data_IF_970914582552
#
_entry.id   IF_970914582552
#
_cell.length_a   1.000
_cell.length_b   1.000
_cell.length_c   1.000
_cell.angle_alpha   90.00
_cell.angle_beta   90.00
_cell.angle_gamma   90.00
#
_symmetry.space_group_name_H-M   'P 1'
#
loop_
_entity.id
_entity.type
_entity.pdbx_description
1 polymer ?
#
# COMPACT_ATOMS: atom_id res chain seq x y z
N UNK A 1 23.18 37.95 -26.61
CA UNK A 1 22.37 38.31 -25.49
C UNK A 1 21.32 37.21 -25.34
N UNK A 2 21.05 36.43 -24.12
CA UNK A 2 20.55 35.50 -23.68
C UNK A 2 19.25 36.13 -23.20
N UNK A 3 18.22 36.20 -23.64
CA UNK A 3 16.83 36.86 -22.61
C UNK A 3 16.39 35.32 -21.54
N UNK A 4 17.00 35.59 -20.68
CA UNK A 4 16.56 35.24 -19.49
C UNK A 4 14.75 34.77 -19.71
N UNK A 5 14.16 33.82 -20.63
CA UNK A 5 12.62 34.21 -20.24
C UNK A 5 12.52 33.79 -19.14
N UNK A 6 11.56 34.84 -18.10
CA UNK A 6 10.90 34.76 -17.47
C UNK A 6 9.62 33.72 -17.54
N UNK A 7 9.15 32.75 -16.27
CA UNK A 7 8.50 31.31 -17.13
C UNK A 7 7.52 32.09 -17.30
N UNK A 8 6.66 31.88 -18.43
CA UNK A 8 5.35 32.12 -19.03
C UNK A 8 4.34 32.11 -17.88
N UNK A 9 3.45 33.26 -18.33
CA UNK A 9 2.09 32.96 -16.96
C UNK A 9 1.65 32.24 -17.07
N UNK A 10 1.21 31.54 -18.48
CA UNK A 10 0.23 30.41 -18.53
C UNK A 10 1.00 28.83 -17.68
N UNK A 11 2.34 28.69 -17.43
CA UNK A 11 2.58 27.58 -17.15
C UNK A 11 1.87 27.61 -15.65
N UNK A 12 1.61 28.38 -14.84
CA UNK A 12 1.39 28.81 -13.37
C UNK A 12 -0.11 28.55 -13.56
N UNK A 13 -1.20 28.30 -14.19
CA UNK A 13 -1.98 28.05 -14.86
C UNK A 13 -2.62 26.93 -14.48
N UNK A 14 -1.28 25.91 -15.82
CA UNK A 14 -1.49 24.55 -16.17
C UNK A 14 -0.90 23.97 -15.10
N UNK A 15 -0.12 24.40 -14.08
CA UNK A 15 0.15 23.87 -13.39
C UNK A 15 -0.91 23.35 -11.71
N UNK A 16 -1.36 24.75 -11.58
CA UNK A 16 -2.26 24.62 -10.34
C UNK A 16 -3.37 23.93 -10.85
N UNK A 17 -3.57 24.00 -11.85
CA UNK A 17 -5.35 23.03 -12.61
C UNK A 17 -4.89 21.37 -12.63
N UNK A 18 -3.45 21.34 -13.15
CA UNK A 18 -3.31 19.69 -12.89
C UNK A 18 -3.12 19.11 -11.43
N UNK A 19 -2.40 20.41 -10.69
CA UNK A 19 -2.40 19.92 -9.06
C UNK A 19 -3.70 19.65 -8.57
N UNK A 20 -4.85 20.23 -8.95
CA UNK A 20 -6.47 20.47 -8.44
C UNK A 20 -7.00 19.25 -8.71
N UNK A 21 -6.98 18.90 -9.93
CA UNK A 21 -7.44 17.89 -10.64
C UNK A 21 -7.31 16.45 -10.39
N UNK A 22 -6.09 16.16 -9.98
CA UNK A 22 -5.05 14.99 -9.80
C UNK A 22 -6.08 14.15 -8.41
N UNK A 23 -5.81 14.89 -7.71
CA UNK A 23 -5.67 14.16 -6.31
C UNK A 23 -7.69 13.80 -5.85
N UNK A 24 -8.79 14.40 -6.46
CA UNK A 24 -9.91 13.88 -6.90
C UNK A 24 -10.07 13.13 -7.32
N UNK A 25 -9.47 13.27 -8.92
CA UNK A 25 -9.22 12.33 -9.67
C UNK A 25 -8.94 10.60 -9.51
N UNK A 26 -7.64 11.09 -8.67
CA UNK A 26 -7.21 9.65 -8.57
C UNK A 26 -7.84 8.65 -7.22
N UNK A 27 -8.87 9.42 -6.28
CA UNK A 27 -9.53 8.93 -4.98
C UNK A 27 -10.40 8.55 -5.62
N UNK A 28 -11.04 9.15 -6.75
CA UNK A 28 -12.48 8.63 -7.63
C UNK A 28 -12.06 7.06 -8.12
N UNK A 29 -11.50 7.23 -8.75
CA UNK A 29 -10.37 6.29 -10.04
C UNK A 29 -10.28 5.09 -8.81
N UNK A 30 -9.26 5.35 -7.45
CA UNK A 30 -9.41 3.92 -6.64
C UNK A 30 -10.71 3.39 -5.92
N UNK A 31 -11.91 4.33 -5.77
CA UNK A 31 -12.87 4.04 -4.99
C UNK A 31 -13.39 3.28 -5.50
N UNK A 32 -13.39 3.71 -7.56
CA UNK A 32 -14.29 2.74 -8.42
C UNK A 32 -13.40 0.99 -8.29
N UNK A 33 -12.37 1.04 -8.31
CA UNK A 33 -11.34 0.16 -8.41
C UNK A 33 -11.11 -1.14 -6.98
N UNK A 34 -11.82 -0.15 -5.82
CA UNK A 34 -11.55 -0.50 -4.23
C UNK A 34 -13.08 -1.73 -4.40
N UNK A 35 -14.12 -1.03 -4.93
CA UNK A 35 -15.66 -1.54 -4.88
C UNK A 35 -15.65 -2.84 -6.08
N UNK A 36 -15.13 -2.94 -7.05
CA UNK A 36 -15.04 -4.03 -8.14
C UNK A 36 -14.17 -5.35 -7.11
N UNK A 37 -12.78 -4.83 -6.53
CA UNK A 37 -12.33 -5.37 -5.64
C UNK A 37 -13.18 -6.36 -4.63
N UNK A 38 -13.78 -5.48 -3.84
CA UNK A 38 -14.93 -6.10 -2.86
C UNK A 38 -15.93 -7.09 -3.21
N UNK A 39 -16.37 -6.02 -3.97
CA UNK A 39 -17.53 -7.13 -4.73
C UNK A 39 -16.92 -8.52 -5.39
N UNK A 40 -15.90 -8.18 -5.88
CA UNK A 40 -15.02 -9.44 -6.35
C UNK A 40 -15.01 -10.69 -5.32
N UNK A 41 -14.25 -9.64 -4.14
CA UNK A 41 -14.08 -10.83 -3.21
C UNK A 41 -15.59 -11.63 -2.25
N UNK A 42 -16.46 -10.49 -2.14
CA UNK A 42 -17.84 -10.86 -1.88
C UNK A 42 -18.26 -12.02 -2.57
N UNK A 43 -18.39 -12.14 -3.90
CA UNK A 43 -18.76 -13.24 -5.14
C UNK A 43 -17.54 -14.54 -4.83
N UNK A 44 -16.98 -14.06 -4.60
CA UNK A 44 -16.03 -15.49 -3.96
C UNK A 44 -16.00 -16.38 -3.03
N UNK A 45 -16.64 -15.22 -2.22
CA UNK A 45 -17.45 -16.10 -0.40
C UNK A 45 -18.39 -16.63 -0.60
N UNK A 46 -19.00 -15.92 -1.41
CA UNK A 46 -20.36 -16.49 -1.24
C UNK A 46 -20.82 -17.94 -2.40
N UNK A 47 -20.06 -17.69 -3.54
CA UNK A 47 -19.68 -18.92 -4.14
C UNK A 47 -19.50 -20.25 -3.54
N UNK A 48 -18.28 -20.00 -2.40
CA UNK A 48 -17.68 -21.11 -2.25
C UNK A 48 -17.45 -21.20 -0.40
N UNK A 49 -17.95 -20.27 0.39
CA UNK A 49 -18.47 -20.83 2.14
C UNK A 49 -18.85 -21.53 2.32
N UNK A 50 -19.88 -22.99 1.85
CA UNK A 50 -20.01 -23.77 2.58
C UNK A 50 -18.55 -24.93 2.02
N UNK A 51 -17.81 -24.99 1.14
CA UNK A 51 -16.46 -25.97 1.25
C UNK A 51 -15.27 -25.19 1.71
N UNK A 52 -15.15 -23.56 2.03
CA UNK A 52 -13.96 -23.08 2.92
C UNK A 52 -13.95 -23.95 3.92
N UNK A 53 -12.68 -24.14 4.33
CA UNK A 53 -11.94 -24.43 5.97
C UNK A 53 -11.99 -23.23 6.43
N UNK A 54 -11.14 -23.61 7.61
CA UNK A 54 -10.43 -22.54 8.67
C UNK A 54 -9.96 -21.56 8.11
N UNK A 55 -8.90 -22.29 6.76
CA UNK A 55 -7.88 -21.39 6.21
C UNK A 55 -8.34 -20.67 5.07
N UNK A 56 -9.22 -21.12 4.53
CA UNK A 56 -10.09 -20.14 3.93
C UNK A 56 -10.99 -18.92 3.94
N UNK A 57 -11.05 -19.10 5.04
CA UNK A 57 -11.56 -17.97 6.37
C UNK A 57 -10.66 -16.95 6.52
N UNK A 58 -9.65 -17.67 7.04
CA UNK A 58 -8.52 -16.36 7.29
C UNK A 58 -7.87 -15.80 5.99
N UNK A 59 -7.73 -16.55 5.20
CA UNK A 59 -7.23 -16.07 3.77
C UNK A 59 -8.17 -14.56 3.29
N UNK A 60 -9.80 -15.09 3.47
CA UNK A 60 -10.63 -14.29 2.92
C UNK A 60 -10.39 -12.76 4.08
N UNK A 61 -10.47 -12.86 5.24
CA UNK A 61 -10.43 -11.96 5.98
C UNK A 61 -9.21 -11.36 5.95
N UNK A 62 -8.03 -12.00 6.15
CA UNK A 62 -6.93 -11.06 5.42
C UNK A 62 -6.78 -10.55 4.39
N UNK A 63 -7.21 -11.25 3.45
CA UNK A 63 -7.68 -10.20 2.14
C UNK A 63 -8.43 -9.07 2.41
N UNK A 64 -9.32 -9.52 2.70
CA UNK A 64 -10.20 -8.44 3.00
C UNK A 64 -9.69 -6.80 3.73
N UNK A 65 -8.82 -7.52 4.97
CA UNK A 65 -7.50 -6.14 5.60
C UNK A 65 -6.76 -5.68 4.59
N UNK A 66 -6.13 -6.70 3.56
CA UNK A 66 -5.42 -5.82 2.47
C UNK A 66 -6.17 -4.66 1.73
N UNK A 67 -7.23 -5.26 1.11
CA UNK A 67 -8.18 -4.04 0.42
C UNK A 67 -8.20 -2.44 1.32
N UNK A 68 -8.85 -2.67 2.52
CA UNK A 68 -8.53 -1.67 3.23
C UNK A 68 -7.00 -1.23 3.76
N UNK A 69 -6.11 -1.66 3.60
CA UNK A 69 -5.09 -1.37 3.85
C UNK A 69 -4.57 -0.47 2.34
N UNK A 70 -4.40 -1.03 1.80
CA UNK A 70 -4.35 -0.23 0.26
C UNK A 70 -5.15 1.11 0.61
N UNK A 71 -6.30 0.45 0.20
CA UNK A 71 -7.16 2.14 0.46
C UNK A 71 -6.80 3.30 1.70
N UNK A 72 -6.74 2.63 2.40
CA UNK A 72 -6.26 3.65 3.75
C UNK A 72 -5.00 4.03 3.39
N UNK A 73 -3.63 3.53 2.42
CA UNK A 73 -2.05 4.22 2.17
C UNK A 73 -2.23 5.06 1.37
N UNK A 74 -3.10 4.94 0.20
CA UNK A 74 -2.77 5.50 -0.85
C UNK A 74 -3.69 7.10 -0.36
N UNK A 75 -5.18 6.90 0.17
CA UNK A 75 -5.76 7.87 0.75
C UNK A 75 -5.33 9.23 1.56
N UNK A 76 -4.01 8.06 2.54
CA UNK A 76 -3.02 9.19 2.98
C UNK A 76 -1.61 9.52 2.12
N UNK A 77 -1.69 8.95 1.06
CA UNK A 77 -0.31 9.52 0.42
C UNK A 77 -1.15 10.57 -0.61
N UNK A 78 -2.17 10.72 -1.19
CA UNK A 78 -3.34 11.21 -1.88
C UNK A 78 -3.13 12.80 -0.86
N UNK A 79 -3.45 12.53 0.23
CA UNK A 79 -3.84 13.81 0.74
C UNK A 79 -2.41 14.41 1.66
N UNK A 80 -1.09 13.69 1.98
CA UNK A 80 -0.35 14.65 2.64
C UNK A 80 0.86 15.30 1.62
N UNK A 81 1.09 14.68 0.15
CA UNK A 81 1.96 14.87 -0.19
C UNK A 81 0.93 15.73 -2.18
N UNK A 82 1.92 17.02 -2.10
CA UNK A 82 1.28 17.37 -3.21
C UNK A 82 2.36 17.39 -4.45
N UNK A 83 2.01 16.83 -5.55
CA UNK A 83 2.74 16.45 -7.19
C UNK A 83 2.18 16.53 -7.74
N UNK A 84 2.92 16.89 -9.13
CA UNK A 84 2.42 17.06 -10.47
C UNK A 84 2.22 15.70 -11.01
N UNK A 85 0.58 14.95 -11.35
CA UNK A 85 0.84 13.54 -11.92
C UNK A 85 1.67 13.15 -13.30
N UNK A 86 2.03 12.15 -13.55
CA UNK A 86 2.62 11.61 -14.09
C UNK A 86 1.77 10.19 -14.83
N UNK A 87 1.97 9.50 -16.16
CA UNK A 87 1.25 8.25 -16.75
C UNK A 87 1.16 7.08 -15.84
N UNK A 88 2.04 6.98 -14.87
CA UNK A 88 2.66 6.41 -13.82
C UNK A 88 1.55 6.33 -12.85
N UNK A 89 1.77 7.56 -12.34
CA UNK A 89 0.86 7.98 -11.14
C UNK A 89 -0.22 7.45 -11.41
N UNK A 90 -0.99 7.81 -12.94
CA UNK A 90 -2.64 7.03 -13.55
C UNK A 90 -2.19 6.04 -13.44
N UNK A 91 -1.33 4.97 -13.73
CA UNK A 91 -1.65 3.43 -13.99
C UNK A 91 -1.65 2.52 -12.55
N UNK A 92 -1.16 3.10 -11.37
CA UNK A 92 -0.64 2.32 -10.08
C UNK A 92 -2.21 1.78 -9.78
N UNK A 93 -3.20 2.71 -9.64
CA UNK A 93 -4.57 2.04 -9.60
C UNK A 93 -4.97 0.62 -9.71
N UNK A 94 -4.78 0.96 -11.15
CA UNK A 94 -5.11 -0.61 -11.93
C UNK A 94 -4.26 -1.72 -11.75
N UNK A 95 -2.85 -1.45 -11.70
CA UNK A 95 -1.97 -2.32 -11.10
C UNK A 95 -2.40 -3.06 -10.16
N UNK A 96 -2.71 -2.17 -9.00
CA UNK A 96 -3.36 -2.49 -7.50
C UNK A 96 -4.00 -3.36 -7.92
N UNK A 97 -5.52 -2.82 -8.32
CA UNK A 97 -6.54 -3.65 -8.90
C UNK A 97 -6.42 -4.82 -9.20
N UNK A 98 -5.80 -5.15 -10.40
CA UNK A 98 -5.36 -6.67 -10.87
C UNK A 98 -4.56 -7.31 -9.83
N UNK A 99 -3.57 -6.72 -9.21
CA UNK A 99 -3.16 -7.39 -7.97
C UNK A 99 -4.07 -7.87 -6.76
N UNK A 100 -5.07 -7.05 -6.38
CA UNK A 100 -6.29 -7.35 -5.68
C UNK A 100 -7.25 -8.50 -5.85
N UNK A 101 -7.71 -8.59 -7.11
CA UNK A 101 -8.18 -9.46 -8.04
C UNK A 101 -7.53 -10.69 -7.95
N UNK A 102 -6.50 -10.70 -8.23
CA UNK A 102 -5.43 -11.63 -7.90
C UNK A 102 -5.60 -12.59 -6.96
N UNK A 103 -5.24 -11.75 -6.07
CA UNK A 103 -5.44 -12.03 -4.45
C UNK A 103 -6.71 -12.48 -4.10
N UNK A 104 -7.72 -12.18 -4.51
CA UNK A 104 -9.21 -12.60 -4.23
C UNK A 104 -9.52 -14.27 -4.60
N UNK A 105 -8.58 -14.00 -6.40
CA UNK A 105 -9.17 -15.76 -6.68
C UNK A 105 -7.82 -16.72 -6.31
N UNK A 106 -6.86 -15.88 -5.59
CA UNK A 106 -5.52 -16.87 -5.07
C UNK A 106 -6.34 -17.55 -3.72
N UNK A 107 -7.34 -17.33 -3.02
CA UNK A 107 -8.21 -17.71 -1.88
C UNK A 107 -8.24 -19.18 -1.90
N UNK A 108 -8.94 -19.77 -3.42
CA UNK A 108 -9.05 -20.79 -3.66
C UNK A 108 -8.09 -21.78 -4.16
N UNK A 109 -7.14 -21.05 -5.11
CA UNK A 109 -6.21 -21.52 -5.70
C UNK A 109 -5.25 -22.08 -4.88
N UNK A 110 -5.00 -22.19 -3.16
CA UNK A 110 -4.21 -22.57 -2.83
C UNK A 110 -3.01 -21.28 -1.82
N UNK A 111 -2.62 -21.78 -0.69
CA UNK A 111 -1.56 -20.84 0.01
C UNK A 111 -0.41 -20.34 -0.91
N UNK A 112 -0.02 -21.21 -1.40
CA UNK A 112 1.12 -20.29 -2.49
C UNK A 112 1.20 -19.50 -3.74
N UNK A 113 -0.10 -19.32 -4.22
CA UNK A 113 -0.59 -18.25 -4.75
C UNK A 113 -0.78 -17.39 -4.01
N UNK A 114 -1.45 -17.37 -2.73
CA UNK A 114 -2.32 -16.48 -2.37
C UNK A 114 -1.09 -15.62 -1.36
N UNK A 115 0.06 -16.22 -0.77
CA UNK A 115 1.51 -15.37 -0.53
C UNK A 115 2.00 -14.57 -1.64
N UNK A 116 2.18 -15.31 -2.99
CA UNK A 116 2.87 -14.65 -4.20
C UNK A 116 1.89 -13.31 -4.41
N UNK A 117 0.61 -13.71 -4.29
CA UNK A 117 -0.43 -12.21 -4.50
C UNK A 117 -0.17 -11.26 -3.28
N UNK A 118 -0.15 -11.70 -1.98
CA UNK A 118 0.46 -10.47 -1.30
C UNK A 118 1.63 -9.82 -1.58
N UNK A 119 2.83 -11.06 -1.67
CA UNK A 119 3.77 -10.69 -1.72
C UNK A 119 3.98 -9.42 -3.16
N UNK A 120 3.51 -9.83 -4.10
CA UNK A 120 3.04 -8.67 -5.48
C UNK A 120 2.64 -7.30 -4.64
N UNK A 121 1.38 -6.56 -3.85
CA UNK A 121 0.73 -6.30 -3.11
C UNK A 121 1.64 -5.20 -2.11
N UNK A 122 2.66 -6.05 -1.54
CA UNK A 122 3.67 -5.57 -0.76
C UNK A 122 4.78 -4.98 -1.10
N UNK A 123 5.55 -5.49 -2.36
CA UNK A 123 6.36 -5.00 -3.53
C UNK A 123 5.96 -3.68 -3.96
N UNK A 124 4.55 -3.22 -4.39
CA UNK A 124 4.01 -2.48 -5.00
C UNK A 124 3.52 -1.05 -3.76
N UNK A 125 3.65 -1.71 -3.03
CA UNK A 125 3.38 -0.80 -1.89
C UNK A 125 5.04 -0.47 -1.63
N UNK A 126 6.05 -0.81 -1.36
CA UNK A 126 7.41 -0.21 -1.12
C UNK A 126 7.75 0.63 -2.75
N UNK A 127 7.12 0.39 -3.99
CA UNK A 127 7.88 0.73 -5.02
C UNK A 127 6.91 2.09 -4.97
N UNK A 128 5.31 2.19 -4.71
CA UNK A 128 4.72 3.39 -4.65
C UNK A 128 5.14 4.30 -3.59
N UNK A 129 5.65 3.96 -2.56
CA UNK A 129 6.28 4.46 -1.61
C UNK A 129 7.76 5.05 -1.87
N UNK A 130 8.08 4.94 -2.42
CA UNK A 130 9.94 5.04 -2.86
C UNK A 130 9.47 5.69 -4.22
N UNK A 131 8.54 5.79 -5.20
CA UNK A 131 7.66 6.87 -6.12
C UNK A 131 7.03 8.31 -5.80
N UNK A 132 6.46 8.05 -4.95
CA UNK A 132 6.12 9.26 -4.28
C UNK A 132 7.17 9.95 -3.14
N UNK A 133 7.36 9.13 -2.89
CA UNK A 133 9.10 10.04 -2.27
C UNK A 133 9.91 10.90 -3.45
N UNK A 134 10.54 10.47 -4.23
CA UNK A 134 10.73 10.45 -5.43
C UNK A 134 10.02 11.81 -6.22
N UNK A 135 8.77 12.00 -6.76
CA UNK A 135 7.71 12.72 -6.87
C UNK A 135 7.69 13.70 -5.44
N UNK A 136 7.59 13.59 -4.50
CA UNK A 136 7.00 14.65 -3.55
C UNK A 136 8.19 15.39 -3.36
N UNK A 137 9.79 15.23 -3.93
CA UNK A 137 10.90 15.42 -3.63
C UNK A 137 11.24 16.78 -4.50
N UNK A 138 10.33 16.80 -5.75
CA UNK A 138 10.26 17.75 -7.24
C UNK A 138 9.63 19.51 -6.06
N UNK A 139 8.79 18.75 -5.46
CA UNK A 139 7.82 20.03 -5.11
C UNK A 139 8.58 20.83 -3.91
N UNK A 140 9.12 22.34 -4.04
CA UNK A 140 9.57 23.04 -2.72
C UNK A 140 8.52 22.50 -1.92
N UNK A 141 7.15 22.61 -2.33
CA UNK A 141 5.99 23.04 -0.98
C UNK A 141 6.12 21.89 -0.07
N UNK A 142 6.47 20.45 -0.41
CA UNK A 142 6.92 18.99 0.41
C UNK A 142 8.76 19.21 1.32
N UNK A 143 9.02 20.39 0.91
CA UNK A 143 10.73 20.06 1.42
C UNK A 143 10.74 19.75 3.24
N UNK A 144 9.97 20.72 3.97
CA UNK A 144 10.05 20.77 5.16
C UNK A 144 9.10 19.26 5.88
N UNK A 145 7.97 19.23 4.99
CA UNK A 145 7.53 17.80 5.25
C UNK A 145 8.05 16.57 5.49
N UNK A 146 8.27 16.59 4.27
CA UNK A 146 9.93 15.49 3.90
C UNK A 146 10.94 15.11 5.09
N UNK A 147 11.27 16.46 5.07
CA UNK A 147 12.09 16.19 6.38
C UNK A 147 12.35 15.34 7.37
N UNK A 148 10.86 15.92 8.34
CA UNK A 148 10.34 15.40 9.09
C UNK A 148 9.86 14.27 9.14
N UNK A 149 9.40 13.49 7.82
CA UNK A 149 8.71 12.30 7.87
C UNK A 149 10.14 11.22 7.10
N UNK A 150 11.01 11.73 6.73
CA UNK A 150 12.02 10.71 5.94
C UNK A 150 12.59 9.44 6.41
N UNK A 151 12.42 9.40 7.78
CA UNK A 151 12.34 8.14 8.64
C UNK A 151 11.55 7.79 8.59
N UNK A 152 10.23 7.70 8.89
CA UNK A 152 9.06 6.95 8.68
C UNK A 152 8.92 6.30 7.38
N UNK A 153 8.83 7.01 6.12
CA UNK A 153 9.15 6.58 4.76
C UNK A 153 10.13 5.94 4.59
N UNK A 154 10.87 5.75 4.84
CA UNK A 154 12.39 4.59 4.95
C UNK A 154 12.09 3.30 5.71
N UNK A 155 11.40 3.62 7.29
CA UNK A 155 10.37 2.50 7.76
C UNK A 155 9.51 1.85 7.07
N UNK A 156 8.50 2.77 6.23
CA UNK A 156 7.56 2.11 6.10
C UNK A 156 8.05 1.39 4.06
N UNK A 157 8.80 1.71 3.52
CA UNK A 157 9.29 1.51 2.54
C UNK A 157 9.83 0.23 2.70
N UNK A 158 11.00 -0.05 3.95
CA UNK A 158 11.83 -1.23 4.05
C UNK A 158 10.45 -2.22 4.39
N UNK A 159 9.82 -1.85 5.70
CA UNK A 159 8.17 -2.52 5.98
C UNK A 159 8.08 -2.97 4.86
N UNK A 160 7.78 -3.20 3.54
CA UNK A 160 6.99 -3.37 2.62
C UNK A 160 7.77 -4.43 1.88
N UNK A 161 9.39 -4.02 1.49
CA UNK A 161 10.26 -4.56 0.66
C UNK A 161 10.33 -6.16 1.74
N UNK A 162 10.58 -5.95 2.99
CA UNK A 162 10.99 -6.85 3.69
C UNK A 162 9.72 -7.87 4.12
N UNK A 163 8.50 -7.59 3.79
CA UNK A 163 7.36 -8.05 4.27
C UNK A 163 7.27 -8.81 2.86
N UNK A 164 7.29 -7.87 1.46
CA UNK A 164 6.93 -8.75 0.31
C UNK A 164 8.50 -10.17 0.41
N UNK A 165 9.53 -9.62 1.01
CA UNK A 165 11.15 -11.10 0.86
C UNK A 165 10.31 -12.03 1.50
N UNK A 166 9.66 -12.09 3.07
CA UNK A 166 9.72 -12.92 3.76
C UNK A 166 8.27 -13.79 3.06
N UNK A 167 6.84 -13.15 2.43
CA UNK A 167 5.97 -13.47 1.62
C UNK A 167 6.14 -14.49 0.26
N UNK A 168 7.59 -14.05 -0.42
CA UNK A 168 8.04 -15.08 -1.40
C UNK A 168 8.54 -15.98 -0.41
N UNK A 169 9.80 -15.96 0.71
CA UNK A 169 10.56 -16.91 0.96
C UNK A 169 8.82 -18.40 1.76
N UNK A 170 8.18 -17.72 2.06
CA UNK A 170 7.33 -18.61 2.41
C UNK A 170 6.22 -19.33 1.73
N UNK A 171 5.85 -18.29 0.14
CA UNK A 171 5.26 -18.86 -0.43
C UNK A 171 6.09 -20.07 -1.36
N UNK A 172 7.52 -19.89 -1.29
CA UNK A 172 8.69 -20.72 -1.41
C UNK A 172 9.12 -22.01 -0.68
N UNK A 173 8.57 -22.05 0.07
CA UNK A 173 9.18 -22.72 1.40
C UNK A 173 7.91 -23.57 1.78
N UNK A 174 6.28 -23.28 1.13
CA UNK A 174 4.74 -23.72 1.05
C UNK A 174 4.82 -24.26 -0.36
N UNK A 175 5.70 -24.32 -1.35
CA UNK A 175 6.09 -24.77 -3.00
C UNK A 175 6.38 -26.20 -2.33
N UNK A 176 7.71 -26.81 -2.07
CA UNK A 176 8.66 -27.44 -1.61
C UNK A 176 8.38 -28.14 -0.76
N UNK A 177 7.47 -27.39 0.58
CA UNK A 177 7.12 -28.26 1.76
C UNK A 177 6.10 -29.54 1.70
N UNK A 178 4.95 -28.61 0.56
CA UNK A 178 4.24 -29.56 0.26
C UNK A 178 4.48 -30.95 -0.49
N UNK A 179 5.44 -31.01 -0.59
CA UNK A 179 6.32 -31.91 -1.44
C UNK A 179 6.72 -33.62 -0.51
N UNK A 180 6.66 -33.04 0.68
CA UNK A 180 7.80 -34.05 1.69
C UNK A 180 6.71 -34.20 3.06
N UNK A 181 5.56 -33.61 3.25
CA UNK A 181 4.81 -32.92 4.43
C UNK A 181 3.56 -34.39 4.76
N UNK A 182 3.26 -35.21 5.25
CA UNK A 182 1.80 -35.95 5.95
C UNK A 182 0.93 -35.31 6.11
N UNK A 183 -0.62 -35.22 5.45
CA UNK A 183 -1.47 -34.01 5.61
C UNK A 183 -1.87 -33.92 6.69
N UNK A 184 -1.80 -34.36 7.76
CA UNK A 184 -1.68 -33.55 9.51
C UNK A 184 -0.98 -32.19 9.63
N UNK A 185 0.13 -32.65 9.39
CA UNK A 185 1.04 -30.95 9.95
C UNK A 185 1.11 -30.28 8.93
N UNK A 186 0.37 -30.21 7.75
CA UNK A 186 0.13 -29.29 6.86
C UNK A 186 -1.10 -28.12 6.79
N UNK A 187 -1.91 -28.61 7.68
CA UNK A 187 -3.21 -28.08 8.53
C UNK A 187 -2.75 -26.88 9.13
N UNK A 188 -1.64 -27.55 10.54
CA UNK A 188 -0.92 -26.60 11.45
C UNK A 188 -0.48 -25.55 11.00
N UNK A 189 0.50 -25.76 9.73
CA UNK A 189 1.32 -24.51 9.31
C UNK A 189 0.34 -23.51 8.54
N UNK A 190 -0.44 -24.16 7.65
CA UNK A 190 -0.96 -23.32 6.87
C UNK A 190 -1.44 -21.88 7.82
N UNK A 191 -2.53 -22.92 8.86
CA UNK A 191 -3.04 -22.07 10.16
C UNK A 191 -1.68 -20.70 10.79
N UNK A 192 -1.10 -21.19 11.05
CA UNK A 192 0.60 -20.68 11.88
C UNK A 192 0.91 -19.81 10.79
N UNK A 193 0.95 -20.19 9.87
CA UNK A 193 1.74 -18.91 8.15
C UNK A 193 0.49 -17.93 8.09
N UNK A 194 -1.43 -18.32 8.25
CA UNK A 194 -2.13 -17.08 8.12
C UNK A 194 -1.85 -16.17 8.87
N UNK A 195 -1.48 -16.46 10.29
CA UNK A 195 -1.74 -15.94 11.60
C UNK A 195 -0.59 -14.88 11.53
N UNK A 196 0.58 -15.84 11.14
CA UNK A 196 1.88 -14.91 11.03
C UNK A 196 1.56 -13.56 9.92
N UNK A 197 0.73 -13.69 9.15
CA UNK A 197 0.69 -12.87 7.95
C UNK A 197 -0.62 -11.80 8.72
N UNK A 198 -1.34 -12.38 9.30
CA UNK A 198 -2.37 -11.09 10.06
C UNK A 198 -1.50 -10.31 10.99
N UNK A 199 -0.58 -11.02 11.54
CA UNK A 199 0.57 -10.36 12.62
C UNK A 199 1.16 -9.10 12.05
N UNK A 200 2.06 -9.39 10.96
CA UNK A 200 2.68 -8.66 9.68
C UNK A 200 1.21 -6.99 8.83
N UNK A 201 0.47 -7.88 8.73
CA UNK A 201 -1.17 -6.60 8.48
C UNK A 201 -1.10 -5.82 9.65
N UNK A 202 -0.97 -6.48 10.68
CA UNK A 202 -1.17 -5.40 11.83
C UNK A 202 -0.23 -4.56 11.73
N UNK A 203 0.83 -5.20 11.94
CA UNK A 203 1.88 -4.09 11.98
C UNK A 203 1.74 -2.77 10.96
N UNK A 204 1.79 -3.38 9.57
CA UNK A 204 1.12 -2.03 8.68
C UNK A 204 0.35 -1.37 9.18
N UNK A 205 -0.72 -1.41 9.28
CA UNK A 205 -2.18 -0.82 10.23
C UNK A 205 -1.74 0.28 10.79
N UNK A 206 -0.94 -0.26 11.86
CA UNK A 206 0.02 0.63 13.30
C UNK A 206 0.99 1.48 12.59
N UNK A 207 1.93 1.01 11.86
CA UNK A 207 2.73 2.39 10.50
C UNK A 207 1.85 3.59 10.40
N UNK A 208 0.80 2.71 9.54
CA UNK A 208 0.24 3.71 8.43
C UNK A 208 -0.46 5.07 9.67
N UNK A 209 -1.00 4.06 10.44
CA UNK A 209 -1.97 4.90 11.46
C UNK A 209 -1.12 5.85 12.76
N UNK A 210 -0.02 5.83 13.07
CA UNK A 210 1.29 6.40 13.55
C UNK A 210 1.62 7.92 12.19
N UNK A 211 1.75 7.46 10.96
CA UNK A 211 2.26 8.21 10.03
C UNK A 211 0.77 9.08 9.86
N UNK A 212 -0.21 8.99 9.55
CA UNK A 212 -1.92 9.43 9.52
C UNK A 212 -1.58 10.84 10.65
N UNK A 213 -1.58 10.03 12.03
CA UNK A 213 -1.38 11.22 13.17
C UNK A 213 -0.40 11.80 13.63
N UNK A 214 0.43 11.76 13.03
CA UNK A 214 1.92 13.00 12.65
C UNK A 214 1.41 14.03 11.67
N UNK A 215 0.95 13.83 10.78
CA UNK A 215 0.54 14.40 9.14
C UNK A 215 -0.43 15.14 9.57
N UNK A 216 -1.61 14.92 10.78
CA UNK A 216 -2.76 15.66 11.15
C UNK A 216 -2.41 16.37 11.80
N UNK A 217 -1.51 15.84 12.76
CA UNK A 217 -0.90 16.88 14.33
C UNK A 217 -0.19 18.37 13.08
N UNK A 218 0.60 18.15 12.40
CA UNK A 218 1.20 19.20 11.57
C UNK A 218 0.43 20.35 10.54
N UNK A 219 -0.71 19.27 10.38
CA UNK A 219 -1.67 20.76 10.00
C UNK A 219 -2.14 20.89 10.44
N UNK A 220 -2.98 20.76 11.90
CA UNK A 220 -3.34 21.34 12.84
C UNK A 220 -2.82 21.95 13.49
N UNK A 221 -1.49 22.10 13.77
CA UNK A 221 -0.26 23.18 14.98
C UNK A 221 0.06 23.86 14.25
N UNK A 222 0.44 23.67 13.05
CA UNK A 222 1.30 24.16 11.81
C UNK A 222 2.76 23.71 12.19
N UNK A 223 3.38 23.16 13.34
CA UNK A 223 5.13 22.68 13.93
C UNK A 223 5.28 21.51 13.85
N UNK A 224 6.12 21.16 13.17
CA UNK A 224 7.39 20.36 13.30
C UNK A 224 7.48 19.84 14.43
N UNK A 225 6.71 19.06 15.09
CA UNK A 225 7.27 18.30 16.47
C UNK A 225 8.57 18.04 17.07
N UNK A 226 9.65 18.43 16.62
CA UNK A 226 11.12 17.81 16.70
C UNK A 226 11.44 17.54 18.09
N UNK A 227 11.09 16.64 18.76
CA UNK A 227 11.78 16.50 20.06
C UNK A 227 13.54 16.24 20.18
N UNK A 228 13.78 17.47 20.00
CA UNK A 228 15.57 17.79 20.30
C UNK A 228 15.30 19.02 21.57
N UNK A 229 15.90 18.43 23.05
CA UNK A 229 15.63 19.44 23.88
C UNK A 229 16.71 20.77 23.59
N UNK A 230 16.31 21.90 23.47
CA UNK A 230 17.43 23.13 23.68
C UNK A 230 17.96 22.87 25.13
N UNK A 231 19.19 22.32 24.59
CA UNK A 231 19.94 22.37 25.87
C UNK A 231 20.78 23.44 25.62
N UNK A 232 20.39 24.74 26.29
CA UNK A 232 20.88 25.95 27.20
C UNK A 232 21.97 25.42 28.16
#
# INVERSE_FOLDING_TARGET
MNSKLGPEPHYRVLHQRLNEAFTPTYLTILSIIQAVALTDLATIVAAEYRQFTVVHWLFALLTFSVLIIVWNVYTIQGTVWHWIPDVRDAAMPFVVGALELFLNHAITLGMSLWLLGLAGIAAMGAVGTWHMHWQAKKEVENAQLLDYLKMHHLLFALYYAGGSALLLLLAWANRVGSWEAAERGQGVLSVSTALMVGVCLSGAMIISHLYWRKAVEYARTGRLLRAHPQIT
#
